data_IF_670393483179
#
_entry.id   IF_670393483179
#
_cell.length_a   1.000
_cell.length_b   1.000
_cell.length_c   1.000
_cell.angle_alpha   90.00
_cell.angle_beta   90.00
_cell.angle_gamma   90.00
#
_symmetry.space_group_name_H-M   'P 1'
#
loop_
_entity.id
_entity.type
_entity.pdbx_description
1 polymer ?
#
# COMPACT_ATOMS: atom_id res chain seq x y z
N UNK A 1 9.34 -15.71 10.76
CA UNK A 1 10.05 -15.10 10.53
C UNK A 1 11.35 -16.05 10.74
N UNK A 2 12.15 -16.45 9.86
CA UNK A 2 13.46 -17.85 10.03
C UNK A 2 14.30 -17.26 11.11
N UNK A 3 14.95 -18.37 11.66
CA UNK A 3 15.55 -18.17 12.87
C UNK A 3 17.04 -17.19 11.80
N UNK A 4 17.65 -17.54 11.19
CA UNK A 4 18.92 -16.86 10.67
C UNK A 4 18.68 -15.42 10.00
N UNK A 5 17.31 -15.30 10.26
CA UNK A 5 16.83 -13.93 9.43
C UNK A 5 16.81 -13.39 10.67
N UNK A 6 16.27 -13.81 12.06
CA UNK A 6 16.21 -12.82 13.29
C UNK A 6 17.45 -12.72 13.53
N UNK A 7 18.96 -13.63 13.87
CA UNK A 7 20.32 -13.69 13.90
C UNK A 7 20.64 -12.20 12.99
N UNK A 8 20.10 -11.83 12.18
CA UNK A 8 20.81 -10.96 11.08
C UNK A 8 20.21 -9.75 11.50
N UNK A 9 19.16 -9.23 11.90
CA UNK A 9 18.30 -8.47 12.16
C UNK A 9 19.17 -8.02 13.83
N UNK A 10 19.31 -8.54 15.02
CA UNK A 10 19.55 -8.59 16.25
C UNK A 10 21.25 -8.11 15.59
N UNK A 11 22.06 -8.66 15.10
CA UNK A 11 23.46 -8.49 14.48
C UNK A 11 23.40 -6.77 14.19
N UNK A 12 22.89 -6.55 13.13
CA UNK A 12 22.47 -5.76 12.27
C UNK A 12 22.84 -4.32 12.98
N UNK A 13 21.03 -4.33 14.32
CA UNK A 13 20.99 -3.53 15.04
C UNK A 13 21.69 -2.95 16.71
N UNK A 14 22.33 -4.20 16.65
CA UNK A 14 23.17 -4.26 18.15
C UNK A 14 23.96 -2.74 18.25
N UNK A 15 24.00 -2.04 17.64
CA UNK A 15 24.83 -0.67 17.76
C UNK A 15 24.02 0.35 17.18
N UNK A 16 23.76 1.52 17.65
CA UNK A 16 23.61 3.24 17.11
C UNK A 16 23.87 3.02 15.74
N UNK A 17 22.81 3.64 14.66
CA UNK A 17 23.03 3.51 13.26
C UNK A 17 22.30 5.03 12.98
N UNK A 18 22.79 5.44 11.63
CA UNK A 18 21.64 6.24 10.94
C UNK A 18 20.90 5.49 10.20
N UNK A 19 19.85 5.88 10.00
CA UNK A 19 18.83 4.78 9.54
C UNK A 19 17.99 5.88 8.59
N UNK A 20 17.30 5.16 7.21
CA UNK A 20 16.18 6.04 6.64
C UNK A 20 15.43 5.03 6.01
N UNK A 21 13.93 5.21 6.58
CA UNK A 21 13.16 4.35 5.86
C UNK A 21 12.62 4.76 4.83
N UNK A 22 12.25 3.88 3.86
CA UNK A 22 11.26 4.43 2.38
C UNK A 22 10.46 3.64 2.61
N UNK A 23 9.07 4.41 2.20
CA UNK A 23 7.85 3.85 1.54
C UNK A 23 7.77 3.09 0.21
N UNK A 24 6.82 2.67 -0.17
CA UNK A 24 6.34 3.11 -1.92
C UNK A 24 6.16 4.39 -1.81
N UNK A 25 5.95 4.95 -3.23
CA UNK A 25 5.32 6.03 -3.60
C UNK A 25 4.14 6.00 -3.67
N UNK A 26 3.52 6.56 -3.32
CA UNK A 26 1.44 6.82 -3.49
C UNK A 26 1.54 6.04 -2.31
N UNK A 27 2.26 6.04 -0.92
CA UNK A 27 1.94 5.19 0.32
C UNK A 27 0.85 5.04 0.86
N UNK A 28 -0.05 3.64 1.47
CA UNK A 28 -1.33 3.76 1.65
C UNK A 28 -0.87 3.79 3.50
N UNK A 29 -1.82 2.84 3.84
CA UNK A 29 -2.16 3.00 5.45
C UNK A 29 -0.53 1.45 5.62
N UNK A 30 -0.85 0.61 4.94
CA UNK A 30 0.33 -0.61 5.34
C UNK A 30 1.75 0.37 5.26
N UNK A 31 2.10 0.84 4.24
CA UNK A 31 3.39 1.39 3.50
C UNK A 31 3.88 2.76 4.69
N UNK A 32 2.61 3.31 5.45
CA UNK A 32 2.67 4.65 6.27
C UNK A 32 2.78 3.48 7.77
N UNK A 33 1.61 2.70 8.04
CA UNK A 33 1.94 1.86 9.18
C UNK A 33 3.64 1.40 9.73
N UNK A 34 3.45 0.79 8.77
CA UNK A 34 4.74 0.33 8.69
C UNK A 34 6.73 0.94 8.96
N UNK A 35 6.31 1.95 7.74
CA UNK A 35 7.73 2.45 8.29
C UNK A 35 7.70 3.62 9.45
N UNK A 36 6.31 4.17 9.89
CA UNK A 36 6.38 5.02 11.24
C UNK A 36 6.30 4.01 12.39
N UNK A 37 5.98 2.59 12.80
CA UNK A 37 6.31 2.04 13.79
C UNK A 37 7.79 1.54 13.47
N UNK A 38 8.54 0.93 12.51
CA UNK A 38 9.89 0.93 12.61
C UNK A 38 10.58 2.02 13.18
N UNK A 39 10.52 3.16 12.45
CA UNK A 39 10.64 4.69 13.02
C UNK A 39 10.72 4.99 14.91
N UNK A 40 9.93 4.90 14.74
CA UNK A 40 9.46 5.04 16.82
C UNK A 40 10.38 4.11 17.50
N UNK A 41 10.51 2.37 17.47
CA UNK A 41 11.27 1.17 17.20
C UNK A 41 12.48 1.56 17.72
N UNK A 42 13.46 1.63 16.32
CA UNK A 42 14.57 2.16 16.08
C UNK A 42 14.92 3.41 17.06
N UNK A 43 14.33 4.45 16.85
CA UNK A 43 14.61 6.00 17.50
C UNK A 43 14.48 5.72 19.41
N UNK A 44 13.31 4.27 20.02
CA UNK A 44 13.24 4.07 21.24
C UNK A 44 14.77 3.33 21.50
N UNK A 45 15.08 2.42 20.56
CA UNK A 45 15.84 1.27 20.84
C UNK A 45 17.84 2.05 20.80
N UNK A 46 17.51 3.29 20.37
CA UNK A 46 19.14 4.48 20.37
C UNK A 46 19.88 4.51 19.20
N UNK A 47 18.82 4.39 18.01
CA UNK A 47 19.05 4.49 16.35
C UNK A 47 18.66 5.93 15.96
N UNK A 48 19.09 6.55 15.37
CA UNK A 48 18.96 8.07 14.64
C UNK A 48 18.04 8.13 13.08
N UNK A 49 16.53 7.43 13.49
CA UNK A 49 15.80 7.36 12.21
C UNK A 49 15.12 8.49 11.72
N UNK A 50 15.18 8.43 10.65
CA UNK A 50 13.76 9.04 9.74
C UNK A 50 12.94 8.40 8.86
N UNK A 51 11.71 8.89 8.37
CA UNK A 51 11.13 8.61 7.08
C UNK A 51 11.48 9.53 6.19
N UNK A 52 11.32 8.64 4.99
CA UNK A 52 11.42 9.55 3.68
C UNK A 52 10.31 9.26 3.13
N UNK A 53 9.34 9.92 2.48
CA UNK A 53 8.24 9.54 1.58
C UNK A 53 8.86 9.75 -0.10
N UNK A 54 8.80 9.02 -0.77
CA UNK A 54 8.64 9.58 -2.48
C UNK A 54 8.64 10.66 -2.79
N UNK A 55 6.97 11.00 -2.45
CA UNK A 55 5.87 11.55 -2.38
C UNK A 55 4.40 11.75 -1.19
N UNK A 56 3.41 13.11 -1.82
CA UNK A 56 2.51 13.13 -0.82
C UNK A 56 1.56 11.42 -0.69
N UNK A 57 1.17 11.79 0.70
CA UNK A 57 0.40 10.26 0.71
C UNK A 57 -1.33 11.28 0.82
N UNK A 58 -2.48 10.32 1.03
CA UNK A 58 -3.85 10.70 1.09
C UNK A 58 -4.17 11.39 3.01
N UNK A 59 -4.53 12.15 3.00
CA UNK A 59 -5.17 13.07 3.79
C UNK A 59 -6.01 12.52 5.15
N UNK A 60 -6.22 11.36 4.52
CA UNK A 60 -7.14 10.58 5.89
C UNK A 60 -5.93 9.69 6.63
N UNK A 61 -4.64 9.70 5.77
CA UNK A 61 -3.68 9.11 6.99
C UNK A 61 -2.49 10.65 7.96
N UNK A 62 -3.28 12.11 7.82
CA UNK A 62 -2.66 12.79 8.32
C UNK A 62 -2.99 13.02 10.44
N UNK A 63 -3.62 11.84 10.28
CA UNK A 63 -4.10 11.36 12.14
C UNK A 63 -2.92 10.46 12.81
N UNK A 64 -2.35 10.03 12.07
CA UNK A 64 -1.03 8.88 11.99
C UNK A 64 -0.24 9.37 13.11
N UNK A 65 0.23 8.56 14.57
CA UNK A 65 1.28 8.51 15.21
C UNK A 65 2.88 9.18 14.33
N UNK A 66 3.28 10.75 14.24
CA UNK A 66 4.69 10.56 14.11
C UNK A 66 4.48 10.95 12.47
N UNK A 67 3.65 11.26 11.66
CA UNK A 67 3.23 11.54 10.52
C UNK A 67 3.85 12.58 9.87
N UNK A 68 3.75 13.66 11.01
CA UNK A 68 4.45 15.19 10.80
C UNK A 68 5.87 14.98 10.77
N UNK A 69 6.57 13.98 10.92
CA UNK A 69 7.89 13.95 10.93
C UNK A 69 8.35 13.23 9.79
N UNK A 70 7.02 12.96 8.87
CA UNK A 70 7.86 12.19 7.33
C UNK A 70 8.34 13.33 6.56
N UNK A 71 9.62 13.36 5.68
CA UNK A 71 10.09 14.23 4.77
C UNK A 71 9.61 13.00 3.68
N UNK A 72 8.83 14.70 2.61
CA UNK A 72 8.63 14.23 1.10
C UNK A 72 9.40 14.19 0.52
N UNK A 73 9.95 13.60 -0.18
CA UNK A 73 11.40 13.89 -1.43
C UNK A 73 10.85 14.47 -2.62
N UNK A 74 9.39 14.91 -2.53
CA UNK A 74 8.84 15.69 -3.70
C UNK A 74 8.78 17.06 -3.27
N UNK A 75 8.93 17.80 -1.79
CA UNK A 75 8.89 18.88 -1.57
C UNK A 75 10.35 19.25 -0.58
N UNK A 76 10.70 18.21 -0.31
CA UNK A 76 12.25 18.37 0.28
C UNK A 76 13.47 17.76 0.07
N UNK A 77 13.63 17.84 -1.49
CA UNK A 77 14.52 16.82 -2.08
C UNK A 77 16.14 16.66 -1.68
N UNK A 78 16.20 18.27 -1.36
CA UNK A 78 18.36 18.34 -1.28
C UNK A 78 18.54 17.19 -0.13
N UNK A 79 16.86 17.68 0.96
CA UNK A 79 17.43 16.96 2.71
C UNK A 79 17.19 15.55 2.83
N UNK A 80 15.99 14.88 1.79
CA UNK A 80 15.76 13.53 1.57
C UNK A 80 17.01 12.38 1.17
N UNK A 81 17.68 13.24 -0.03
CA UNK A 81 19.14 13.15 -0.62
C UNK A 81 19.97 13.09 0.34
N UNK A 82 19.92 14.02 1.20
CA UNK A 82 21.83 14.21 2.40
C UNK A 82 20.97 12.94 3.18
N UNK A 83 19.99 12.80 3.67
CA UNK A 83 19.50 11.82 4.52
C UNK A 83 20.28 10.38 3.90
N UNK A 84 19.88 10.00 2.82
CA UNK A 84 19.60 8.71 2.48
C UNK A 84 21.44 9.07 2.16
N UNK A 85 22.28 9.26 1.56
CA UNK A 85 23.40 9.60 1.31
C UNK A 85 24.43 9.28 3.34
N UNK A 86 24.11 9.88 3.99
CA UNK A 86 24.79 9.70 5.13
C UNK A 86 24.37 8.15 6.06
N UNK A 87 23.03 7.68 4.93
CA UNK A 87 22.28 6.28 6.26
C UNK A 87 23.76 5.18 6.42
N UNK A 88 23.53 4.88 7.37
CA UNK A 88 24.21 3.31 7.65
C UNK A 88 23.07 2.26 7.40
N UNK A 89 22.16 2.66 7.13
CA UNK A 89 20.94 1.29 6.82
C UNK A 89 20.02 2.11 6.76
N UNK A 90 19.22 1.34 5.57
CA UNK A 90 18.29 2.04 4.62
C UNK A 90 16.79 0.83 4.51
N UNK A 91 16.13 1.32 5.48
CA UNK A 91 15.07 0.27 5.39
C UNK A 91 13.81 0.39 3.99
N UNK A 92 13.48 -0.26 3.20
CA UNK A 92 12.46 -0.20 2.42
C UNK A 92 11.79 -1.12 2.60
N UNK A 93 10.09 -0.82 2.45
CA UNK A 93 8.59 -1.20 3.16
C UNK A 93 8.01 -0.70 2.40
N UNK A 94 7.22 -2.02 2.43
CA UNK A 94 6.38 -2.46 1.29
C UNK A 94 6.22 -2.24 0.38
N UNK A 95 7.02 -3.11 -0.55
CA UNK A 95 7.29 -3.03 -1.46
C UNK A 95 8.54 -4.20 -2.62
N UNK A 96 8.06 -4.47 -3.16
CA UNK A 96 9.16 -5.61 -3.88
C UNK A 96 10.42 -5.07 -4.85
N UNK A 97 10.41 -3.76 -5.34
CA UNK A 97 11.36 -3.31 -6.41
C UNK A 97 11.64 -1.80 -6.12
N UNK A 98 12.48 -1.49 -6.35
CA UNK A 98 13.14 -0.13 -6.35
C UNK A 98 12.19 0.85 -7.49
N UNK A 99 11.91 0.40 -8.32
CA UNK A 99 10.83 1.06 -9.66
C UNK A 99 9.59 1.67 -8.68
N UNK A 100 9.02 0.97 -7.67
CA UNK A 100 8.16 1.61 -6.78
C UNK A 100 8.09 2.90 -6.22
N UNK A 101 9.44 3.42 -6.07
CA UNK A 101 10.42 4.65 -5.07
C UNK A 101 10.45 5.66 -6.07
N UNK A 102 10.53 5.31 -7.80
CA UNK A 102 11.01 6.38 -8.39
C UNK A 102 12.13 7.34 -8.55
N UNK A 103 11.62 8.33 -8.11
CA UNK A 103 13.21 9.56 -8.45
C UNK A 103 14.00 8.97 -7.05
N UNK A 104 13.75 8.64 -6.19
CA UNK A 104 14.22 7.85 -4.65
C UNK A 104 15.33 6.57 -5.38
N UNK A 105 15.13 5.98 -6.21
CA UNK A 105 15.46 4.83 -6.54
C UNK A 105 17.64 5.13 -6.92
N UNK A 106 17.64 5.92 -7.91
CA UNK A 106 19.07 6.32 -8.00
C UNK A 106 19.88 6.91 -6.91
N UNK A 107 19.50 7.08 -6.01
CA UNK A 107 19.83 7.77 -4.59
C UNK A 107 20.09 6.40 -3.70
N UNK A 108 19.26 5.68 -3.73
CA UNK A 108 19.62 4.54 -2.61
C UNK A 108 19.90 3.19 -3.62
N UNK A 109 20.28 3.49 -5.02
CA UNK A 109 21.00 2.44 -5.51
C UNK A 109 22.84 2.67 -5.51
N UNK A 110 22.93 4.13 -4.90
CA UNK A 110 23.97 5.07 -5.38
C UNK A 110 24.49 4.82 -3.97
N UNK A 111 23.97 4.80 -2.58
CA UNK A 111 24.19 4.85 -1.56
C UNK A 111 24.82 3.32 -0.72
N UNK A 112 25.93 3.24 -0.30
CA UNK A 112 26.28 2.61 0.38
C UNK A 112 26.19 2.30 1.51
N UNK A 113 24.82 2.28 2.22
CA UNK A 113 24.16 2.02 3.15
C UNK A 113 23.80 0.51 2.80
N UNK A 114 23.53 -0.11 4.09
CA UNK A 114 23.10 -1.75 3.61
C UNK A 114 21.48 -1.58 3.26
N UNK A 115 21.34 -1.97 2.55
CA UNK A 115 19.72 -2.36 2.66
C UNK A 115 18.90 -3.67 2.90
N UNK A 116 17.74 -3.04 3.34
CA UNK A 116 16.98 -3.67 4.35
C UNK A 116 15.46 -4.07 3.77
N UNK A 117 15.05 -4.99 2.95
CA UNK A 117 13.76 -5.16 2.38
C UNK A 117 12.86 -5.62 3.47
N UNK A 118 11.60 -5.11 4.12
CA UNK A 118 10.42 -6.01 4.79
C UNK A 118 9.25 -5.67 3.87
N UNK A 119 8.78 -6.96 3.01
CA UNK A 119 7.74 -6.62 1.89
C UNK A 119 6.81 -8.33 1.46
N UNK A 120 5.85 -7.77 1.97
CA UNK A 120 4.89 -8.76 1.53
C UNK A 120 4.17 -9.43 -0.19
N UNK A 121 4.50 -8.14 -1.00
CA UNK A 121 4.51 -8.29 -2.23
C UNK A 121 5.06 -9.54 -3.13
N UNK A 122 4.26 -9.82 -4.01
CA UNK A 122 4.69 -11.29 -5.15
C UNK A 122 6.20 -11.01 -5.66
N UNK A 123 7.21 -11.66 -6.43
CA UNK A 123 7.99 -11.33 -7.20
C UNK A 123 9.28 -10.27 -6.76
N UNK A 124 9.85 -10.66 -5.47
CA UNK A 124 10.96 -9.84 -5.24
C UNK A 124 11.94 -9.45 -5.72
N UNK A 125 12.62 -8.20 -6.30
CA UNK A 125 13.93 -8.20 -7.06
C UNK A 125 14.76 -8.47 -5.63
N UNK A 126 15.75 -8.91 -6.22
CA UNK A 126 16.72 -9.04 -5.45
C UNK A 126 17.99 -7.79 -5.14
N UNK A 127 18.11 -7.09 -4.41
CA UNK A 127 18.04 -5.62 -4.74
C UNK A 127 19.24 -4.96 -3.26
N UNK A 128 18.37 -6.10 -2.12
CA UNK A 128 18.17 -5.92 -0.47
C UNK A 128 19.76 -6.63 0.13
N UNK A 129 20.83 -6.54 0.56
CA UNK A 129 21.27 -7.25 1.65
C UNK A 129 20.77 -7.99 2.65
N UNK A 130 19.77 -7.82 3.03
CA UNK A 130 18.41 -8.79 4.10
C UNK A 130 17.52 -8.76 3.35
N UNK A 131 16.76 -9.89 3.04
CA UNK A 131 15.41 -9.50 2.62
C UNK A 131 14.50 -10.54 3.66
N UNK A 132 13.49 -9.92 4.18
CA UNK A 132 12.40 -10.27 4.87
C UNK A 132 11.22 -10.26 3.75
N UNK A 133 10.98 -11.17 3.44
CA UNK A 133 9.78 -11.04 2.16
C UNK A 133 9.13 -12.60 2.10
N UNK A 134 7.56 -12.26 2.42
CA UNK A 134 6.48 -13.41 2.54
C UNK A 134 5.18 -12.99 2.26
N UNK A 135 5.26 -13.53 0.84
CA UNK A 135 3.61 -13.33 0.35
C UNK A 135 2.46 -13.80 0.98
N UNK A 136 3.03 -14.85 1.84
CA UNK A 136 1.48 -15.51 2.46
C UNK A 136 1.15 -14.58 3.53
N UNK A 137 1.78 -13.62 4.45
CA UNK A 137 1.60 -12.34 4.90
C UNK A 137 0.68 -11.91 4.92
N UNK A 138 -0.75 -11.20 5.26
CA UNK A 138 -1.80 -10.46 4.63
C UNK A 138 -1.19 -8.85 4.81
N UNK A 139 0.05 -8.32 5.53
CA UNK A 139 0.50 -7.08 4.97
C UNK A 139 2.01 -7.04 5.54
N UNK A 140 2.41 -5.98 5.35
CA UNK A 140 4.37 -5.91 5.92
C UNK A 140 3.85 -4.99 6.99
N UNK A 141 2.96 -4.24 7.93
CA UNK A 141 2.92 -3.87 9.56
C UNK A 141 2.55 -5.49 10.23
N UNK A 142 1.95 -6.62 9.53
CA UNK A 142 2.16 -7.95 10.45
C UNK A 142 3.51 -8.39 10.61
N UNK A 143 4.09 -7.77 9.57
CA UNK A 143 6.06 -8.75 9.18
C UNK A 143 6.89 -7.57 10.19
N UNK A 144 6.13 -6.30 10.01
CA UNK A 144 7.29 -5.17 10.97
C UNK A 144 6.67 -5.87 12.78
N UNK A 145 4.97 -6.07 12.87
CA UNK A 145 4.88 -6.57 14.27
C UNK A 145 5.70 -7.80 14.32
N UNK A 146 5.99 -9.51 14.06
CA UNK A 146 6.36 -10.33 14.12
C UNK A 146 7.99 -9.53 14.05
N UNK A 147 8.99 -8.96 13.65
CA UNK A 147 10.01 -8.22 13.94
C UNK A 147 10.41 -7.95 15.32
N UNK A 148 9.59 -6.58 15.50
CA UNK A 148 9.57 -6.23 16.75
C UNK A 148 9.76 -6.89 17.81
N UNK A 149 8.38 -7.57 17.67
CA UNK A 149 8.00 -8.45 19.03
C UNK A 149 9.15 -9.36 19.39
N UNK A 150 9.88 -9.93 18.00
CA UNK A 150 11.22 -10.72 18.52
C UNK A 150 11.99 -10.47 18.33
N UNK A 151 12.67 -9.11 18.52
CA UNK A 151 13.90 -8.13 19.25
C UNK A 151 13.62 -7.58 20.71
N UNK A 152 12.01 -6.77 20.86
CA UNK A 152 12.16 -6.29 22.12
C UNK A 152 10.71 -6.04 21.78
N UNK A 153 9.46 -6.88 22.00
CA UNK A 153 8.29 -6.49 22.61
C UNK A 153 7.95 -5.53 23.46
N UNK A 154 8.63 -5.24 24.79
CA UNK A 154 8.55 -4.33 25.23
C UNK A 154 8.11 -2.85 24.58
N UNK A 155 8.85 -2.75 23.74
CA UNK A 155 8.85 -1.41 22.85
C UNK A 155 7.85 -1.10 22.39
N UNK A 156 6.97 -1.97 22.43
CA UNK A 156 5.48 -2.00 21.44
C UNK A 156 4.63 -1.13 22.14
N UNK A 157 4.76 0.16 22.22
CA UNK A 157 3.88 1.14 22.66
C UNK A 157 2.63 1.12 21.66
N UNK A 158 1.62 2.20 22.65
CA UNK A 158 0.09 3.05 21.58
C UNK A 158 0.84 2.97 20.83
N UNK A 159 1.56 4.45 20.22
CA UNK A 159 2.14 4.75 18.95
C UNK A 159 2.79 3.08 18.26
N UNK A 160 3.20 2.71 18.47
CA UNK A 160 3.54 1.68 17.27
C UNK A 160 2.41 1.00 17.10
N UNK A 161 1.59 0.46 18.14
CA UNK A 161 0.38 -0.43 18.04
C UNK A 161 -0.81 0.00 17.10
N UNK A 162 -0.89 1.57 17.36
CA UNK A 162 -1.86 1.89 16.15
C UNK A 162 -1.23 1.98 15.13
N UNK A 163 0.20 2.85 14.68
CA UNK A 163 0.48 2.80 13.38
C UNK A 163 0.13 0.72 12.51
N UNK A 164 0.60 0.08 13.47
CA UNK A 164 0.82 -1.53 12.88
C UNK A 164 -0.78 -1.80 12.86
N UNK A 165 -1.27 -1.68 13.83
CA UNK A 165 -3.07 -1.71 13.77
C UNK A 165 -3.19 -1.45 12.50
N UNK A 166 -3.10 0.13 11.97
CA UNK A 166 -4.08 0.65 10.68
C UNK A 166 -3.47 -0.31 9.86
N UNK A 167 -2.29 -0.92 9.63
CA UNK A 167 -1.67 -1.21 8.16
C UNK A 167 -2.47 -2.53 8.11
N UNK A 168 -2.45 -3.50 9.60
CA UNK A 168 -3.04 -4.25 9.39
C UNK A 168 -4.63 -4.46 8.75
N UNK A 169 -5.54 -3.62 9.17
CA UNK A 169 -6.75 -3.54 9.16
C UNK A 169 -7.07 -3.01 8.02
N UNK A 170 -6.13 -1.62 7.12
CA UNK A 170 -6.50 -1.05 5.72
C UNK A 170 -5.88 -2.36 4.47
N UNK A 171 -5.14 -3.11 4.92
CA UNK A 171 -4.73 -4.23 3.81
C UNK A 171 -5.17 -5.08 3.85
N UNK A 172 -6.00 -5.53 4.97
CA UNK A 172 -6.66 -7.06 5.06
C UNK A 172 -8.20 -6.29 4.68
N UNK A 173 -8.63 -5.23 4.04
CA UNK A 173 -9.66 -5.13 3.87
C UNK A 173 -10.41 -4.96 4.76
N UNK A 174 -10.08 -4.34 6.30
CA UNK A 174 -10.85 -4.65 7.59
C UNK A 174 -10.97 -6.13 7.99
N UNK A 175 -10.06 -6.72 7.88
CA UNK A 175 -9.68 -8.65 7.81
C UNK A 175 -11.24 -9.13 7.18
N UNK A 176 -11.44 -8.56 6.08
CA UNK A 176 -12.27 -9.32 5.24
C UNK A 176 -11.46 -10.24 4.14
N UNK A 177 -10.42 -9.75 3.70
CA UNK A 177 -9.32 -10.46 3.05
C UNK A 177 -8.94 -12.28 2.91
N UNK A 178 -8.98 -12.70 2.22
CA UNK A 178 -8.26 -14.33 2.59
C UNK A 178 -6.81 -14.49 2.80
N UNK A 179 -6.00 -13.16 3.39
CA UNK A 179 -4.52 -13.05 3.15
C UNK A 179 -5.05 -13.01 4.78
N UNK A 180 -6.07 -12.74 5.62
CA UNK A 180 -6.37 -12.52 7.33
C UNK A 180 -6.48 -14.22 8.02
N UNK A 181 -5.77 -14.85 8.57
CA UNK A 181 -5.48 -15.82 9.58
C UNK A 181 -5.92 -15.70 11.21
N UNK A 182 -6.05 -16.55 11.19
CA UNK A 182 -5.81 -16.42 12.83
C UNK A 182 -4.99 -16.03 13.20
N UNK A 183 -3.29 -15.91 13.15
CA UNK A 183 -2.02 -15.61 13.58
C UNK A 183 -2.62 -13.62 13.24
N UNK A 184 -3.07 -13.35 12.47
CA UNK A 184 -3.77 -11.94 12.18
C UNK A 184 -4.18 -11.33 12.97
N UNK A 185 -5.29 -12.43 13.59
CA UNK A 185 -6.53 -11.45 14.57
C UNK A 185 -5.86 -11.48 16.33
N UNK A 186 -4.56 -12.90 15.83
CA UNK A 186 -3.87 -12.85 17.43
C UNK A 186 -3.16 -11.32 17.40
N UNK A 187 -2.40 -10.91 16.49
CA UNK A 187 -1.41 -9.74 16.59
C UNK A 187 -2.64 -8.74 16.62
N UNK A 188 -3.44 -9.03 15.86
CA UNK A 188 -4.90 -7.73 16.61
C UNK A 188 -5.17 -7.27 18.10
N UNK A 189 -5.60 -8.53 18.56
CA UNK A 189 -5.65 -8.74 19.90
C UNK A 189 -4.34 -7.97 20.72
N UNK A 190 -3.45 -8.79 20.82
CA UNK A 190 -2.36 -8.05 21.43
C UNK A 190 -1.72 -6.17 21.23
N UNK A 191 -2.39 -6.15 19.90
CA UNK A 191 -2.00 -4.50 19.34
C UNK A 191 -2.99 -3.76 20.69
N UNK A 192 -4.27 -4.15 20.57
CA UNK A 192 -5.70 -3.25 21.33
C UNK A 192 -4.84 -3.72 22.78
N UNK A 193 -4.73 -4.58 23.61
CA UNK A 193 -3.90 -5.16 24.73
C UNK A 193 -2.78 -3.81 24.78
N UNK A 194 -2.18 -3.48 23.67
CA UNK A 194 -1.26 -2.29 23.79
C UNK A 194 -1.50 -1.21 23.23
N UNK A 195 -2.78 -0.63 23.62
CA UNK A 195 -3.54 0.48 23.74
C UNK A 195 -4.03 1.39 22.14
N UNK A 196 -3.83 0.17 21.10
CA UNK A 196 -4.28 0.76 19.75
C UNK A 196 -5.95 1.08 20.30
N UNK A 197 -6.53 1.94 19.67
CA UNK A 197 -8.08 2.25 19.82
C UNK A 197 -8.62 2.01 18.72
N UNK A 198 -9.08 0.43 18.53
CA UNK A 198 -9.67 0.18 17.20
C UNK A 198 -11.18 1.14 16.52
N UNK A 199 -11.21 1.28 17.30
CA UNK A 199 -12.79 2.41 16.93
C UNK A 199 -12.52 3.67 16.59
N UNK A 200 -11.34 4.24 16.88
CA UNK A 200 -10.96 5.56 16.84
C UNK A 200 -10.35 5.62 15.57
N UNK A 201 -8.96 3.86 15.27
CA UNK A 201 -8.83 4.25 14.13
C UNK A 201 -9.90 3.62 12.83
N UNK A 202 -10.51 2.87 13.20
CA UNK A 202 -11.69 2.36 12.38
C UNK A 202 -12.53 4.01 11.79
N UNK A 203 -12.38 4.68 12.61
CA UNK A 203 -13.12 6.26 12.76
C UNK A 203 -12.49 6.96 11.28
N UNK A 204 -11.07 7.32 11.83
CA UNK A 204 -10.07 8.01 11.14
C UNK A 204 -9.93 7.63 9.48
N UNK A 205 -10.03 6.22 9.06
CA UNK A 205 -9.59 5.72 8.39
C UNK A 205 -11.08 5.69 7.50
N UNK A 206 -12.32 5.17 8.26
CA UNK A 206 -13.45 4.60 7.30
C UNK A 206 -14.80 5.76 7.25
N UNK A 207 -14.64 6.71 8.32
CA UNK A 207 -16.26 7.49 8.83
C UNK A 207 -15.50 9.26 8.59
N UNK A 208 -14.02 9.21 7.99
CA UNK A 208 -13.94 10.71 7.46
C UNK A 208 -14.02 11.79 6.23
N UNK A 209 -14.92 10.66 5.82
CA UNK A 209 -15.28 11.14 4.33
C UNK A 209 -15.78 12.20 3.89
N UNK A 210 -15.51 13.25 2.95
CA UNK A 210 -15.93 14.62 2.69
C UNK A 210 -17.28 14.29 1.60
N UNK A 211 -18.01 15.32 2.07
CA UNK A 211 -19.26 15.32 0.89
C UNK A 211 -18.91 15.54 -0.32
N UNK A 212 -18.21 15.77 -0.85
CA UNK A 212 -17.75 15.29 -1.97
C UNK A 212 -17.10 14.65 -2.44
N UNK A 213 -16.56 13.51 -1.55
CA UNK A 213 -16.16 12.45 -1.99
C UNK A 213 -17.49 11.35 -2.32
N UNK A 214 -18.53 11.53 -1.08
CA UNK A 214 -19.72 10.73 -0.96
C UNK A 214 -20.63 11.20 -2.43
N UNK A 215 -20.57 12.65 -2.68
CA UNK A 215 -20.91 12.72 -4.51
C UNK A 215 -20.39 11.86 -5.31
N UNK A 216 -18.99 11.90 -5.46
CA UNK A 216 -18.23 10.98 -6.68
C UNK A 216 -18.29 9.67 -6.44
N UNK A 217 -18.64 9.22 -5.34
CA UNK A 217 -18.99 7.82 -5.03
C UNK A 217 -20.45 7.75 -6.45
N UNK A 218 -21.53 8.51 -5.27
CA UNK A 218 -22.75 8.92 -6.48
C UNK A 218 -22.44 8.52 -7.62
N UNK A 219 -21.80 9.04 -8.54
CA UNK A 219 -21.38 9.31 -9.73
C UNK A 219 -20.53 8.09 -10.09
N UNK A 220 -19.76 7.64 -9.67
CA UNK A 220 -18.91 6.40 -9.86
C UNK A 220 -20.28 4.73 -9.83
N UNK A 221 -20.76 5.28 -8.65
CA UNK A 221 -21.77 4.40 -9.02
C UNK A 221 -23.21 4.21 -10.16
N UNK A 222 -23.44 5.23 -10.55
CA UNK A 222 -24.53 5.67 -11.39
C UNK A 222 -23.64 5.14 -12.79
N UNK A 223 -22.68 5.07 -13.27
CA UNK A 223 -20.97 5.06 -13.92
C UNK A 223 -21.04 3.39 -14.41
N UNK A 224 -21.40 2.53 -13.40
CA UNK A 224 -21.15 0.90 -12.82
C UNK A 224 -21.72 0.56 -14.21
N UNK A 225 -21.08 -0.34 -14.58
CA UNK A 225 -21.51 -1.03 -16.04
C UNK A 225 -21.36 -2.61 -15.63
N UNK A 226 -22.04 -3.53 -15.85
CA UNK A 226 -22.24 -5.14 -16.16
C UNK A 226 -21.42 -5.11 -17.74
N UNK A 227 -20.82 -6.52 -18.02
CA UNK A 227 -20.66 -6.80 -18.77
C UNK A 227 -21.47 -8.17 -19.07
N UNK A 228 -22.34 -7.85 -20.09
CA UNK A 228 -23.30 -8.84 -20.29
C UNK A 228 -22.88 -10.91 -20.65
N UNK A 229 -23.37 -11.38 -19.96
CA UNK A 229 -22.80 -12.65 -20.05
C UNK A 229 -21.54 -13.21 -19.02
N UNK A 230 -21.11 -12.55 -18.74
CA UNK A 230 -19.63 -12.44 -17.54
C UNK A 230 -19.88 -12.26 -16.25
N UNK A 231 -18.99 -12.90 -15.17
CA UNK A 231 -19.00 -12.27 -13.94
C UNK A 231 -18.28 -10.40 -13.45
N UNK A 232 -18.42 -10.14 -14.46
CA UNK A 232 -17.21 -8.47 -14.57
C UNK A 232 -18.59 -7.25 -14.26
N UNK A 233 -18.06 -6.48 -13.97
CA UNK A 233 -18.22 -5.33 -13.67
C UNK A 233 -17.17 -4.05 -13.71
N UNK A 234 -17.56 -2.87 -14.20
CA UNK A 234 -16.57 -1.63 -14.52
C UNK A 234 -17.55 -0.28 -13.99
N UNK A 235 -16.43 0.53 -13.98
CA UNK A 235 -16.59 1.73 -13.45
C UNK A 235 -15.94 3.00 -14.21
N UNK A 236 -16.47 3.94 -14.97
CA UNK A 236 -15.18 4.84 -15.52
C UNK A 236 -15.89 6.18 -14.97
N UNK A 237 -14.94 6.86 -14.35
CA UNK A 237 -14.81 8.35 -14.09
C UNK A 237 -14.44 9.28 -15.08
N UNK A 238 -14.66 9.66 -15.58
CA UNK A 238 -14.00 11.15 -16.45
C UNK A 238 -13.30 12.16 -15.55
N UNK A 239 -12.12 13.31 -16.28
CA UNK A 239 -11.70 14.20 -15.61
C UNK A 239 -12.67 15.22 -15.29
N UNK A 240 -14.05 15.79 -16.60
CA UNK A 240 -14.56 15.88 -16.06
C UNK A 240 -15.86 15.73 -14.71
N UNK A 241 -15.75 14.82 -14.16
CA UNK A 241 -16.47 14.38 -13.53
C UNK A 241 -16.34 14.26 -12.08
N UNK A 242 -14.63 14.33 -12.02
CA UNK A 242 -13.58 14.63 -11.28
C UNK A 242 -14.02 15.97 -10.49
N UNK A 243 -13.85 17.05 -11.42
CA UNK A 243 -13.74 18.41 -11.21
C UNK A 243 -14.58 18.82 -10.70
N UNK A 244 -15.92 18.16 -11.54
CA UNK A 244 -17.29 18.35 -10.74
C UNK A 244 -17.55 17.85 -9.33
N UNK A 245 -16.88 17.08 -8.46
CA UNK A 245 -17.06 16.60 -8.02
C UNK A 245 -15.60 17.15 -6.75
N UNK A 246 -14.95 17.79 -7.09
CA UNK A 246 -13.86 18.44 -6.16
C UNK A 246 -13.05 17.34 -5.44
N UNK A 247 -12.52 16.37 -6.78
CA UNK A 247 -12.12 15.43 -6.45
C UNK A 247 -10.40 16.00 -5.63
N UNK A 248 -10.17 14.78 -4.47
CA UNK A 248 -9.13 14.90 -4.22
C UNK A 248 -8.15 13.46 -4.43
N UNK A 249 -6.68 13.52 -4.04
CA UNK A 249 -6.38 12.57 -4.33
C UNK A 249 -6.53 11.53 -2.88
N UNK A 250 -6.92 10.33 -3.23
CA UNK A 250 -7.54 9.22 -2.14
C UNK A 250 -8.81 9.64 -2.20
N UNK A 251 -9.87 10.19 -2.79
CA UNK A 251 -11.29 10.29 -2.63
C UNK A 251 -11.76 8.88 -3.78
N UNK A 252 -11.14 8.34 -4.16
CA UNK A 252 -11.62 6.94 -5.50
C UNK A 252 -11.19 5.87 -4.63
N UNK A 253 -10.65 5.80 -3.87
CA UNK A 253 -10.35 4.50 -2.90
C UNK A 253 -11.41 3.55 -2.10
N UNK A 254 -11.00 2.44 -2.07
CA UNK A 254 -12.08 1.64 -2.58
C UNK A 254 -13.23 1.61 -2.98
N UNK A 255 -13.49 2.24 -4.28
CA UNK A 255 -14.59 2.61 -4.95
C UNK A 255 -15.46 1.25 -6.08
N UNK A 256 -14.06 0.84 -6.47
CA UNK A 256 -13.85 -0.57 -7.22
C UNK A 256 -14.58 -1.82 -5.99
N UNK A 257 -14.66 -1.97 -5.28
CA UNK A 257 -14.94 -3.05 -4.50
C UNK A 257 -16.85 -2.62 -4.23
N UNK A 258 -17.19 -1.63 -4.45
CA UNK A 258 -18.30 -1.59 -4.52
C UNK A 258 -18.83 -2.66 -5.85
N UNK A 259 -18.54 -2.43 -6.81
CA UNK A 259 -18.73 -3.39 -7.63
C UNK A 259 -18.51 -4.70 -7.82
N UNK A 260 -17.88 -5.36 -6.72
CA UNK A 260 -17.20 -6.66 -6.35
C UNK A 260 -18.31 -7.00 -5.49
N UNK A 261 -19.31 -6.08 -4.75
CA UNK A 261 -20.35 -6.68 -3.33
C UNK A 261 -21.45 -7.22 -3.88
N UNK A 262 -21.38 -6.87 -5.21
CA UNK A 262 -23.00 -7.14 -6.00
C UNK A 262 -22.18 -9.19 -6.23
N UNK A 263 -24.01 -9.67 -6.17
CA UNK A 263 -23.94 -11.30 -6.24
C UNK A 263 -23.93 -11.51 -7.73
N UNK A 264 -22.89 -12.81 -7.70
CA UNK A 264 -22.60 -13.16 -9.34
C UNK A 264 -21.64 -12.39 -9.80
N UNK A 265 -20.91 -11.54 -9.27
CA UNK A 265 -19.50 -10.67 -9.88
C UNK A 265 -18.48 -11.51 -9.00
N UNK A 266 -17.27 -11.86 -9.93
CA UNK A 266 -16.25 -12.10 -9.35
C UNK A 266 -14.73 -11.00 -9.91
N UNK A 267 -15.28 -10.03 -10.81
CA UNK A 267 -14.07 -9.05 -11.10
C UNK A 267 -14.80 -7.65 -11.46
N UNK A 268 -13.97 -6.93 -10.60
CA UNK A 268 -14.62 -5.54 -10.96
C UNK A 268 -13.60 -4.56 -11.08
N UNK A 269 -13.67 -3.77 -11.83
CA UNK A 269 -12.88 -2.71 -12.40
C UNK A 269 -12.95 -1.44 -12.17
N UNK A 270 -12.19 -0.31 -11.88
CA UNK A 270 -12.33 1.04 -12.38
C UNK A 270 -11.03 1.41 -13.06
N UNK A 271 -11.70 2.32 -14.17
CA UNK A 271 -11.14 3.54 -14.83
C UNK A 271 -11.37 4.81 -14.88
N UNK A 272 -10.58 5.63 -14.33
CA UNK A 272 -10.08 6.66 -13.82
C UNK A 272 -9.31 7.73 -14.59
N UNK A 273 -9.92 8.80 -15.50
CA UNK A 273 -9.24 9.73 -16.15
C UNK A 273 -8.12 10.80 -15.41
N UNK A 274 -6.87 10.94 -15.87
CA UNK A 274 -6.00 11.38 -14.68
C UNK A 274 -5.22 12.32 -16.33
N UNK A 275 -6.06 13.77 -16.13
CA UNK A 275 -5.68 14.67 -17.39
C UNK A 275 -3.80 15.28 -16.77
N UNK A 276 -3.62 15.17 -15.46
CA UNK A 276 -2.30 15.68 -15.45
C UNK A 276 -1.07 14.84 -15.92
N UNK A 277 -1.57 13.21 -15.41
CA UNK A 277 -0.08 12.69 -16.09
C UNK A 277 -1.19 11.66 -17.51
N UNK A 278 -1.54 12.35 -18.02
CA UNK A 278 -2.20 11.58 -19.63
C UNK A 278 -2.64 10.58 -19.77
N UNK A 279 -3.00 9.78 -18.66
CA UNK A 279 -3.15 8.23 -18.40
C UNK A 279 -4.95 7.95 -17.84
N UNK A 280 -5.34 6.27 -18.26
CA UNK A 280 -6.23 6.13 -17.41
C UNK A 280 -5.94 5.56 -16.51
N UNK A 281 -5.60 5.79 -15.38
CA UNK A 281 -5.61 4.95 -14.00
C UNK A 281 -6.62 3.59 -13.84
N UNK A 282 -6.20 2.42 -13.68
CA UNK A 282 -6.82 1.50 -13.88
C UNK A 282 -6.68 0.58 -12.30
N UNK A 283 -7.86 -0.11 -11.23
CA UNK A 283 -7.40 -0.62 -10.47
C UNK A 283 -8.63 -1.77 -10.54
N UNK A 284 -7.62 -2.86 -10.41
CA UNK A 284 -8.86 -3.79 -10.54
C UNK A 284 -8.64 -4.88 -9.30
N UNK A 285 -9.33 -5.77 -8.95
CA UNK A 285 -9.88 -6.60 -8.03
C UNK A 285 -11.03 -7.55 -8.57
N UNK A 286 -10.84 -9.39 -8.10
CA UNK A 286 -11.40 -9.98 -7.68
C UNK A 286 -11.35 -10.92 -6.62
N UNK A 287 -12.19 -12.00 -6.72
CA UNK A 287 -12.48 -13.01 -6.15
C UNK A 287 -12.21 -14.45 -6.89
N UNK A 288 -12.18 -15.41 -5.82
CA UNK A 288 -11.30 -16.13 -5.72
C UNK A 288 -9.98 -16.56 -7.07
N UNK A 289 -9.93 -17.23 -7.80
CA UNK A 289 -8.84 -17.85 -8.49
C UNK A 289 -8.61 -16.94 -9.95
N UNK A 290 -9.19 -16.21 -10.46
CA UNK A 290 -8.72 -15.23 -10.72
C UNK A 290 -7.82 -14.50 -10.86
N UNK A 291 -6.30 -14.42 -11.41
CA UNK A 291 -5.85 -13.63 -10.99
C UNK A 291 -5.89 -11.98 -11.84
N UNK A 292 -6.38 -11.04 -11.14
CA UNK A 292 -6.22 -10.02 -11.77
C UNK A 292 -4.87 -9.42 -11.79
N UNK A 293 -3.94 -9.49 -11.13
CA UNK A 293 -2.48 -9.18 -11.31
C UNK A 293 -1.70 -9.85 -12.65
N UNK A 294 -1.89 -10.77 -13.01
CA UNK A 294 -1.64 -11.39 -14.39
C UNK A 294 -2.19 -10.53 -15.23
N UNK A 295 -3.46 -10.37 -15.37
CA UNK A 295 -4.16 -9.70 -15.99
C UNK A 295 -3.81 -8.33 -16.56
N UNK A 296 -3.24 -7.41 -15.42
CA UNK A 296 -3.05 -6.29 -15.59
C UNK A 296 -1.87 -6.03 -16.20
N UNK A 297 -0.99 -7.05 -15.77
CA UNK A 297 0.20 -7.07 -16.42
C UNK A 297 0.17 -7.16 -17.81
N UNK A 298 -0.39 -8.69 -18.11
CA UNK A 298 -0.72 -8.78 -19.57
C UNK A 298 -0.90 -7.46 -20.55
N UNK A 299 -2.39 -6.79 -19.73
CA UNK A 299 -2.86 -5.99 -20.42
C UNK A 299 -2.74 -4.29 -20.63
N UNK A 300 -2.58 -4.10 -19.53
CA UNK A 300 -2.32 -3.04 -18.93
C UNK A 300 -1.12 -2.46 -17.91
N UNK A 301 0.10 -2.60 -18.82
CA UNK A 301 1.37 -2.52 -17.57
C UNK A 301 1.03 -2.21 -16.23
N UNK A 302 0.60 -3.08 -15.71
CA UNK A 302 0.32 -3.29 -14.57
C UNK A 302 0.57 -3.82 -13.49
N UNK A 303 0.52 -4.54 -11.82
CA UNK A 303 1.10 -5.48 -11.32
C UNK A 303 0.27 -4.90 -10.17
N UNK A 304 0.52 -6.07 -8.85
CA UNK A 304 0.04 -5.88 -7.28
C UNK A 304 0.01 -7.04 -6.90
N UNK A 305 -1.21 -7.62 -6.00
CA UNK A 305 -1.48 -9.01 -5.67
C UNK A 305 -2.63 -10.01 -6.49
N UNK A 306 -2.51 -10.70 -6.46
CA UNK A 306 -3.36 -11.91 -6.74
C UNK A 306 -4.93 -11.54 -6.84
N UNK A 307 -5.55 -10.95 -5.98
CA UNK A 307 -6.94 -10.11 -6.03
C UNK A 307 -6.86 -8.78 -6.24
N UNK A 308 -5.93 -7.94 -6.15
CA UNK A 308 -5.44 -6.22 -5.61
C UNK A 308 -4.36 -6.20 -6.75
N UNK A 309 -5.28 -5.63 -7.92
CA UNK A 309 -4.11 -5.26 -9.23
C UNK A 309 -4.15 -3.41 -9.44
N UNK A 310 -3.66 -2.73 -9.67
CA UNK A 310 -3.42 -1.23 -10.42
C UNK A 310 -2.61 -1.80 -12.17
N UNK A 311 -3.29 -0.73 -12.65
CA UNK A 311 -2.67 -0.55 -14.38
C UNK A 311 -3.00 1.00 -15.03
N UNK A 312 -2.44 0.99 -15.90
CA UNK A 312 -2.57 2.29 -16.70
C UNK A 312 -2.49 1.96 -18.09
N UNK A 313 -3.54 2.89 -18.95
CA UNK A 313 -3.38 3.07 -19.86
C UNK A 313 -3.45 4.29 -20.94
N UNK A 314 -2.55 5.13 -22.35
CA UNK A 314 -2.53 5.61 -22.20
C UNK A 314 -3.62 6.57 -23.14
N UNK A 315 -4.27 5.20 -23.94
CA UNK A 315 -5.81 5.66 -24.50
C UNK A 315 -6.46 6.49 -23.94
N UNK A 316 -7.44 7.09 -24.38
CA UNK A 316 -8.71 7.64 -24.38
C UNK A 316 -9.62 6.85 -23.36
N UNK A 317 -10.59 7.37 -22.79
CA UNK A 317 -11.41 6.71 -21.30
C UNK A 317 -12.04 5.45 -22.10
N UNK A 318 -12.75 6.01 -23.43
CA UNK A 318 -13.65 5.46 -24.35
C UNK A 318 -13.11 4.15 -25.37
N UNK A 319 -11.22 4.83 -25.65
CA UNK A 319 -10.61 3.42 -26.52
C UNK A 319 -10.05 2.13 -24.91
N UNK A 320 -10.09 3.15 -23.54
CA UNK A 320 -9.60 1.81 -22.34
C UNK A 320 -10.49 1.00 -22.50
N UNK A 321 -11.34 1.72 -22.46
CA UNK A 321 -13.01 0.95 -21.77
C UNK A 321 -13.12 0.02 -23.25
N UNK A 322 -13.29 -0.07 -23.90
CA UNK A 322 -13.36 -0.75 -25.38
C UNK A 322 -11.87 -2.08 -25.09
N UNK A 323 -10.99 -1.59 -24.70
CA UNK A 323 -9.41 -2.45 -24.82
C UNK A 323 -10.30 -3.39 -23.67
N UNK A 324 -10.70 -2.52 -22.43
CA UNK A 324 -10.54 -3.65 -21.37
C UNK A 324 -11.88 -4.60 -21.89
N UNK A 325 -12.87 -4.21 -22.42
CA UNK A 325 -13.94 -5.52 -22.43
C UNK A 325 -13.27 -6.40 -23.51
N UNK A 326 -12.53 -6.33 -24.51
CA UNK A 326 -11.96 -6.50 -25.67
C UNK A 326 -11.22 -8.07 -24.75
N UNK A 327 -10.39 -7.56 -23.62
CA UNK A 327 -9.73 -7.94 -23.45
C UNK A 327 -9.58 -9.00 -22.49
N UNK A 328 -10.79 -8.77 -21.47
CA UNK A 328 -11.54 -9.46 -20.23
C UNK A 328 -12.16 -10.70 -21.17
N UNK A 329 -12.97 -10.50 -22.17
CA UNK A 329 -13.49 -11.33 -22.74
C UNK A 329 -12.77 -12.39 -23.48
N UNK A 330 -11.53 -12.60 -23.85
CA UNK A 330 -10.43 -13.37 -24.12
C UNK A 330 -10.11 -14.05 -23.07
N UNK A 331 -10.16 -13.85 -22.14
CA UNK A 331 -9.84 -15.06 -20.39
C UNK A 331 -11.15 -15.34 -19.69
N UNK A 332 -12.48 -14.80 -20.45
CA UNK A 332 -13.74 -15.78 -20.22
C UNK A 332 -13.66 -16.94 -19.20
N UNK A 333 -13.01 -17.90 -20.06
CA UNK A 333 -12.80 -19.27 -19.58
C UNK A 333 -12.22 -19.42 -17.87
N UNK A 334 -11.77 -17.99 -17.68
CA UNK A 334 -10.93 -18.07 -16.43
C UNK A 334 -11.76 -17.48 -15.50
N UNK A 335 -12.58 -16.75 -15.67
CA UNK A 335 -13.62 -16.26 -14.57
C UNK A 335 -14.57 -17.01 -13.61
#
# INVERSE_FOLDING_TARGET
>A
MKKELQKEFIQILNKPKKVVIIPHKNPDGDALGSTLAVNFFLNKTGHQSHVVSPNEYPDFLNWLPGQEGILKHTTETDKAVELIEAADLIFTLDFNSLGRVEMLEPHINASSAKKIMIDHHQEPSDYADIMYSDSNIGSTCEMVYNLISHLDDAQIDQKIATCLYTGIMTDTGSFRFPSTTPKTHHVIAELIDKGANHSEIHQNIYDTFTFDRLRLLGTALTNLKKIEELPVVYITISQKELNRNNFKKGDTEGFVNYGLSLVGISVAVIMIENEQEQIIKMSFRSKGAFSVNDFARTYFNGGGHHNAAGGASKLSLSETESKFINSISKVKNLL
#
